data_IF_284801603013
#
_entry.id   IF_284801603013
#
_cell.length_a   1.000
_cell.length_b   1.000
_cell.length_c   1.000
_cell.angle_alpha   90.00
_cell.angle_beta   90.00
_cell.angle_gamma   90.00
#
_symmetry.space_group_name_H-M   'P 1'
#
loop_
_entity.id
_entity.type
_entity.pdbx_description
1 polymer ?
#
# COMPACT_ATOMS: atom_id res chain seq x y z
N UNK A 1 -3.28 22.43 -2.22
CA UNK A 1 -2.87 21.57 -1.43
C UNK A 1 -2.05 20.50 -2.03
N UNK A 2 -1.32 20.22 -1.42
CA UNK A 2 0.18 19.02 -2.44
C UNK A 2 -0.08 17.78 -1.46
N UNK A 3 0.37 16.83 -2.56
CA UNK A 3 0.38 15.07 -1.59
C UNK A 3 1.44 15.44 -1.16
N UNK A 4 1.98 14.87 -0.03
CA UNK A 4 3.29 14.27 0.72
C UNK A 4 3.08 13.17 -0.18
N UNK A 5 4.60 12.64 -0.35
CA UNK A 5 5.49 11.48 -0.66
C UNK A 5 6.34 11.37 0.25
N UNK A 6 6.35 10.36 1.23
CA UNK A 6 7.51 9.69 1.72
C UNK A 6 7.65 8.54 1.23
N UNK A 7 8.86 8.39 0.72
CA UNK A 7 9.55 7.04 -0.06
C UNK A 7 10.68 6.79 1.02
N UNK A 8 10.25 5.34 1.34
CA UNK A 8 11.36 4.33 2.07
C UNK A 8 12.40 3.80 1.18
N UNK A 9 13.67 4.64 0.81
CA UNK A 9 14.22 3.68 -0.05
C UNK A 9 14.80 2.33 0.51
N UNK A 10 14.98 1.33 -0.34
CA UNK A 10 15.89 0.30 -0.49
C UNK A 10 14.66 -0.94 0.13
N UNK A 11 15.59 -2.01 0.97
CA UNK A 11 14.38 -2.70 1.86
C UNK A 11 14.45 -2.54 2.88
N UNK A 12 13.26 -2.46 3.53
CA UNK A 12 12.48 -1.58 4.41
C UNK A 12 11.87 -3.01 5.36
N UNK A 13 12.25 -2.64 6.86
CA UNK A 13 11.48 -3.28 8.00
C UNK A 13 10.29 -3.03 7.72
N UNK A 14 8.68 -4.07 7.72
CA UNK A 14 7.86 -3.72 7.86
C UNK A 14 7.64 -2.71 9.35
N UNK A 15 7.99 -3.61 10.26
CA UNK A 15 7.64 -2.29 11.27
C UNK A 15 8.29 -1.09 11.28
N UNK A 16 8.78 -0.52 10.78
CA UNK A 16 9.55 0.99 10.62
C UNK A 16 8.29 1.81 9.81
N UNK A 17 7.66 0.99 8.64
CA UNK A 17 6.64 1.97 8.05
C UNK A 17 5.33 1.55 8.45
N UNK A 18 5.13 0.33 9.24
CA UNK A 18 4.03 0.49 10.32
C UNK A 18 3.93 1.40 11.23
N UNK A 19 4.97 1.50 12.31
CA UNK A 19 5.56 2.56 13.19
C UNK A 19 5.07 4.58 11.85
N UNK A 20 5.97 4.85 11.29
CA UNK A 20 5.46 5.86 10.71
C UNK A 20 4.21 6.04 9.85
N UNK A 21 3.39 5.18 9.61
CA UNK A 21 1.72 5.03 8.77
C UNK A 21 0.94 5.52 10.06
N UNK A 22 1.36 4.73 11.55
CA UNK A 22 0.69 5.05 12.73
C UNK A 22 0.75 6.53 13.25
N UNK A 23 2.02 6.76 12.86
CA UNK A 23 2.05 8.06 13.51
C UNK A 23 1.78 9.09 12.19
N UNK A 24 1.52 9.23 11.20
CA UNK A 24 0.82 10.27 10.36
C UNK A 24 -0.68 10.06 10.54
N UNK A 25 -1.67 8.28 10.86
CA UNK A 25 -2.70 8.56 11.13
C UNK A 25 -3.56 8.92 12.66
N UNK A 26 -2.47 8.74 13.60
CA UNK A 26 -2.60 9.50 15.06
C UNK A 26 -2.65 11.35 14.39
N UNK A 27 -1.93 11.74 13.79
CA UNK A 27 -1.61 12.99 13.57
C UNK A 27 -2.84 13.62 12.88
N UNK A 28 -3.60 13.27 11.55
CA UNK A 28 -4.49 13.03 11.15
C UNK A 28 -5.99 13.17 12.56
N UNK A 29 -5.87 12.28 13.08
CA UNK A 29 -6.90 12.00 13.92
C UNK A 29 -6.94 12.78 15.11
N UNK A 30 -5.43 13.62 15.61
CA UNK A 30 -5.71 14.26 16.78
C UNK A 30 -6.03 15.79 15.81
N UNK A 31 -6.17 16.02 14.66
CA UNK A 31 -6.75 17.44 13.80
C UNK A 31 -8.24 17.43 13.81
N UNK A 32 -8.87 16.38 14.39
CA UNK A 32 -10.13 16.25 14.23
C UNK A 32 -11.00 16.97 15.08
N UNK A 33 -11.98 17.58 14.90
CA UNK A 33 -12.76 18.24 15.55
C UNK A 33 -13.45 17.55 16.97
N UNK A 34 -13.50 18.24 18.16
CA UNK A 34 -13.30 19.71 18.19
C UNK A 34 -11.73 20.22 18.85
N UNK A 35 -10.92 19.43 18.29
CA UNK A 35 -9.46 19.73 18.14
C UNK A 35 -9.20 21.01 17.16
N UNK A 36 -8.48 22.15 17.94
CA UNK A 36 -7.94 23.37 16.84
C UNK A 36 -6.10 23.02 16.43
N UNK A 37 -6.15 21.96 15.95
CA UNK A 37 -4.90 20.99 15.43
C UNK A 37 -5.22 21.69 13.83
N UNK A 38 -4.42 22.46 13.20
CA UNK A 38 -4.41 21.72 11.67
C UNK A 38 -4.10 20.94 11.14
N UNK A 39 -4.78 20.90 9.88
CA UNK A 39 -5.23 19.52 9.13
C UNK A 39 -3.73 18.77 8.63
N UNK A 40 -3.33 17.75 9.17
CA UNK A 40 -1.74 17.67 8.12
C UNK A 40 -1.99 17.23 6.82
N UNK A 41 -0.99 17.48 5.61
CA UNK A 41 -1.14 17.45 4.39
C UNK A 41 -1.64 15.99 4.06
N UNK A 42 -2.09 15.69 3.03
CA UNK A 42 -2.26 14.23 2.88
C UNK A 42 -1.15 13.57 2.57
N UNK A 43 -0.82 12.49 2.90
CA UNK A 43 0.65 11.69 2.94
C UNK A 43 0.36 10.10 2.41
N UNK A 44 1.69 9.96 1.44
CA UNK A 44 1.45 8.44 0.83
C UNK A 44 2.78 8.10 0.96
N UNK A 45 2.82 6.89 1.94
CA UNK A 45 4.50 5.96 2.70
C UNK A 45 4.43 4.76 1.29
N UNK A 46 5.89 5.27 0.29
CA UNK A 46 5.59 4.32 -0.41
C UNK A 46 7.22 3.34 -0.05
N UNK A 47 7.20 1.91 -0.29
CA UNK A 47 8.13 1.02 0.12
C UNK A 47 8.19 -0.22 -0.37
N UNK A 48 9.20 -1.15 0.03
CA UNK A 48 9.71 -2.12 -0.39
C UNK A 48 10.04 -2.93 0.53
N UNK A 49 10.25 -3.75 1.28
CA UNK A 49 10.39 -4.77 2.39
C UNK A 49 10.95 -5.78 2.14
N UNK A 50 11.64 -6.08 3.33
CA UNK A 50 12.19 -7.71 3.49
C UNK A 50 10.88 -8.20 3.25
N UNK A 51 11.18 -9.66 2.92
CA UNK A 51 10.32 -10.59 2.82
C UNK A 51 9.44 -11.07 4.18
N UNK A 52 7.78 -10.61 4.06
CA UNK A 52 7.12 -10.79 5.27
C UNK A 52 5.39 -11.12 4.47
N UNK A 53 5.01 -12.14 5.30
CA UNK A 53 3.29 -12.26 5.19
C UNK A 53 2.42 -11.68 5.75
N UNK A 54 2.01 -10.93 5.92
CA UNK A 54 0.63 -10.03 6.77
C UNK A 54 -0.76 -10.92 6.68
N UNK A 55 -1.33 -10.93 7.77
CA UNK A 55 -2.78 -11.30 7.54
C UNK A 55 -3.85 -9.97 7.36
N UNK A 56 -5.21 -10.06 7.44
CA UNK A 56 -5.54 -9.08 7.49
C UNK A 56 -7.02 -9.63 8.40
N UNK A 57 -7.88 -8.80 8.36
CA UNK A 57 -8.90 -8.79 9.25
C UNK A 57 -10.04 -9.45 9.10
N UNK A 58 -9.81 -10.34 8.06
CA UNK A 58 -10.95 -11.39 7.14
C UNK A 58 -10.57 -12.46 7.42
N UNK A 59 -9.24 -12.60 7.90
CA UNK A 59 -8.42 -14.02 8.51
C UNK A 59 -9.13 -14.45 9.79
N UNK A 60 -10.26 -14.74 9.60
CA UNK A 60 -10.93 -15.07 11.08
C UNK A 60 -11.46 -16.61 10.72
N UNK A 61 -10.84 -17.79 11.50
CA UNK A 61 -9.78 -17.63 12.75
C UNK A 61 -8.56 -16.96 12.07
N UNK A 62 -7.83 -16.11 13.34
CA UNK A 62 -6.04 -16.08 12.42
C UNK A 62 -5.67 -17.41 12.45
N UNK A 63 -4.41 -17.51 11.65
CA UNK A 63 -3.79 -18.16 11.40
C UNK A 63 -3.41 -18.97 12.26
N UNK A 64 -3.29 -20.38 12.31
CA UNK A 64 -2.85 -20.96 13.13
C UNK A 64 -1.71 -21.01 13.87
N UNK A 65 -0.57 -21.82 15.01
CA UNK A 65 0.42 -21.25 14.86
C UNK A 65 1.32 -22.32 13.59
N UNK A 66 0.79 -23.21 13.82
CA UNK A 66 1.62 -24.20 12.66
C UNK A 66 1.57 -23.45 11.44
N UNK A 67 0.41 -22.93 11.07
CA UNK A 67 0.70 -22.30 9.51
C UNK A 67 1.16 -20.85 9.82
N UNK A 68 1.63 -20.39 10.76
CA UNK A 68 2.72 -19.34 11.13
C UNK A 68 4.25 -19.47 10.90
N UNK A 69 4.40 -21.23 11.77
CA UNK A 69 5.33 -21.64 11.46
C UNK A 69 5.84 -21.93 10.42
N UNK A 70 4.83 -22.44 9.43
CA UNK A 70 5.68 -22.60 7.79
C UNK A 70 5.41 -21.35 7.03
N UNK A 71 4.72 -20.85 7.51
CA UNK A 71 5.40 -19.43 6.37
C UNK A 71 6.62 -18.71 6.72
N UNK A 72 7.10 -18.89 8.25
CA UNK A 72 7.92 -18.64 8.41
C UNK A 72 9.21 -19.44 8.40
N UNK A 73 9.08 -20.56 8.29
CA UNK A 73 10.19 -21.71 7.16
C UNK A 73 10.59 -21.16 5.61
N UNK A 74 9.44 -20.87 5.68
CA UNK A 74 10.34 -19.93 4.32
C UNK A 74 11.49 -18.94 4.40
N UNK A 75 11.40 -18.71 5.05
CA UNK A 75 12.49 -17.39 5.13
C UNK A 75 12.20 -15.76 5.68
N UNK A 76 10.82 -15.87 5.21
CA UNK A 76 10.04 -14.50 5.34
C UNK A 76 9.38 -14.41 6.75
N UNK A 77 9.22 -13.24 6.87
CA UNK A 77 8.52 -12.78 8.76
C UNK A 77 7.12 -12.56 8.44
N UNK A 78 6.79 -12.49 9.49
CA UNK A 78 5.17 -12.98 10.15
C UNK A 78 4.63 -11.74 10.57
N UNK A 79 3.65 -10.90 10.42
CA UNK A 79 2.79 -10.07 11.05
C UNK A 79 1.36 -9.45 10.72
N UNK A 80 0.30 -9.86 12.25
CA UNK A 80 -0.74 -9.48 11.95
C UNK A 80 -1.51 -8.12 11.70
N UNK A 81 -1.56 -7.50 10.21
CA UNK A 81 -2.22 -6.52 10.14
C UNK A 81 -3.63 -5.79 10.47
N UNK A 82 -3.61 -4.83 10.81
CA UNK A 82 -5.34 -4.17 11.07
C UNK A 82 -5.85 -4.08 9.82
N UNK A 83 -5.36 -4.44 8.31
CA UNK A 83 -5.91 -4.08 7.16
C UNK A 83 -7.26 -5.13 6.71
N UNK A 84 -8.13 -4.82 5.62
CA UNK A 84 -8.93 -5.67 5.16
C UNK A 84 -8.05 -6.82 4.25
N UNK A 85 -8.71 -7.71 4.17
CA UNK A 85 -8.28 -8.96 3.27
C UNK A 85 -7.91 -9.48 3.92
N UNK A 86 -7.70 -10.78 3.09
CA UNK A 86 -7.16 -12.38 3.85
C UNK A 86 -5.37 -12.03 4.21
N UNK A 87 -4.44 -13.16 4.23
CA UNK A 87 -3.06 -13.18 4.13
C UNK A 87 -2.32 -12.80 3.05
N UNK A 88 -1.47 -12.06 2.58
CA UNK A 88 -0.99 -11.35 1.64
C UNK A 88 0.74 -11.73 1.89
N UNK A 89 1.58 -11.40 0.86
CA UNK A 89 2.77 -11.34 1.22
C UNK A 89 3.52 -10.20 0.30
N UNK A 90 4.32 -9.37 1.31
CA UNK A 90 5.27 -8.35 0.88
C UNK A 90 6.57 -8.90 0.47
N UNK A 91 7.24 -8.14 -0.53
CA UNK A 91 8.65 -8.70 -0.56
C UNK A 91 9.49 -7.78 -1.47
N UNK A 92 10.49 -7.90 -2.01
CA UNK A 92 11.67 -7.03 -3.05
C UNK A 92 10.46 -7.21 -4.09
N UNK A 93 10.94 -5.89 -4.62
CA UNK A 93 10.46 -5.78 -6.18
C UNK A 93 9.08 -5.78 -6.10
N UNK A 94 8.11 -5.58 -5.07
CA UNK A 94 6.75 -4.74 -4.97
C UNK A 94 6.76 -3.83 -4.56
N UNK A 95 6.05 -2.86 -4.99
CA UNK A 95 5.55 -1.68 -4.72
C UNK A 95 4.75 -1.47 -3.30
N UNK A 96 4.80 -0.86 -2.35
CA UNK A 96 4.14 -1.28 -1.26
C UNK A 96 3.17 0.37 -0.91
N UNK A 97 1.88 0.81 -1.36
CA UNK A 97 1.70 1.96 -0.95
C UNK A 97 0.45 2.62 0.01
N UNK A 98 1.15 3.66 1.10
CA UNK A 98 -0.07 3.45 2.09
C UNK A 98 0.06 4.65 1.98
N UNK A 99 -1.34 5.44 1.66
CA UNK A 99 -2.13 7.02 1.29
C UNK A 99 -2.38 6.84 2.33
N UNK A 100 -2.24 7.58 3.03
CA UNK A 100 -3.06 8.44 5.20
C UNK A 100 -3.95 9.83 4.58
N UNK A 101 -5.00 9.61 3.88
CA UNK A 101 -6.47 10.38 4.00
C UNK A 101 -7.16 10.51 4.68
N UNK A 102 -7.64 11.87 5.31
CA UNK A 102 -9.12 11.92 5.84
C UNK A 102 -9.38 12.40 4.49
N UNK A 103 -10.64 11.26 4.15
CA UNK A 103 -11.47 10.85 3.11
C UNK A 103 -12.46 12.46 3.08
N UNK A 104 -12.78 13.06 4.14
CA UNK A 104 -13.77 14.14 4.15
C UNK A 104 -12.64 15.46 4.03
N UNK A 105 -11.76 15.71 4.14
CA UNK A 105 -11.23 16.93 4.16
C UNK A 105 -9.85 17.06 3.10
N UNK A 106 -9.49 16.01 3.09
CA UNK A 106 -8.36 16.42 1.92
C UNK A 106 -8.70 15.66 0.45
N UNK A 107 -9.93 16.02 0.32
CA UNK A 107 -10.56 16.17 -1.01
C UNK A 107 -11.14 17.70 -1.21
N UNK A 108 -11.38 18.14 -2.86
CA UNK A 108 -11.96 19.59 -2.94
C UNK A 108 -13.21 19.63 -1.89
N UNK A 109 -13.32 20.31 -1.57
CA UNK A 109 -14.65 21.22 -0.54
C UNK A 109 -15.93 20.56 -1.18
N UNK A 110 -16.47 19.83 0.18
CA UNK A 110 -18.02 19.70 -0.09
C UNK A 110 -18.14 18.06 -0.82
N UNK A 111 -16.95 17.84 -1.47
CA UNK A 111 -16.99 16.26 -2.00
C UNK A 111 -15.69 15.24 -1.53
N UNK A 112 -16.36 15.30 0.20
CA UNK A 112 -15.80 14.04 1.02
C UNK A 112 -16.37 12.58 0.49
N UNK A 113 -14.97 11.77 0.45
CA UNK A 113 -15.82 10.50 -0.32
C UNK A 113 -15.57 8.88 0.60
N UNK A 114 -16.37 8.19 0.54
CA UNK A 114 -16.55 7.13 1.43
C UNK A 114 -15.65 5.83 0.89
N UNK A 115 -16.06 4.93 1.57
CA UNK A 115 -14.38 3.40 1.74
C UNK A 115 -14.80 2.92 0.38
N UNK A 116 -16.10 2.90 -0.53
CA UNK A 116 -15.69 2.05 -1.71
C UNK A 116 -15.71 3.03 -2.91
N UNK A 117 -16.02 4.63 -2.82
CA UNK A 117 -14.97 5.29 -3.76
C UNK A 117 -13.60 5.57 -3.44
N UNK A 118 -12.86 5.13 -2.50
CA UNK A 118 -11.91 5.21 -1.64
C UNK A 118 -10.99 4.01 -2.30
N UNK A 119 -11.52 2.82 -2.52
CA UNK A 119 -10.97 1.71 -2.99
C UNK A 119 -11.60 1.58 -4.67
N UNK A 120 -12.47 2.47 -5.46
CA UNK A 120 -12.35 2.93 -6.42
C UNK A 120 -11.49 3.65 -7.23
N UNK A 121 -10.87 4.53 -6.08
CA UNK A 121 -10.28 5.69 -6.49
C UNK A 121 -8.31 4.47 -6.63
N UNK A 122 -8.43 3.99 -5.92
CA UNK A 122 -7.21 2.99 -5.39
C UNK A 122 -6.69 1.74 -7.00
N UNK A 123 -7.98 1.56 -7.27
CA UNK A 123 -7.94 0.71 -8.21
C UNK A 123 -8.14 1.32 -9.47
N UNK A 124 -8.33 2.62 -9.86
CA UNK A 124 -7.96 3.38 -10.43
C UNK A 124 -6.73 3.94 -10.89
N UNK A 125 -6.42 4.34 -10.05
CA UNK A 125 -4.83 4.60 -9.96
C UNK A 125 -4.04 3.84 -10.30
N UNK A 126 -4.03 2.48 -9.81
CA UNK A 126 -3.22 1.24 -10.32
C UNK A 126 -3.33 1.03 -11.59
N UNK A 127 -4.61 1.38 -12.41
CA UNK A 127 -4.51 1.17 -13.98
C UNK A 127 -4.08 2.20 -14.51
N UNK A 128 -4.39 2.80 -14.29
CA UNK A 128 -3.91 4.66 -15.33
C UNK A 128 -2.31 4.16 -15.34
N UNK A 129 -1.54 3.72 -13.99
CA UNK A 129 -0.27 3.33 -13.53
C UNK A 129 -0.15 2.23 -14.25
N UNK A 130 -0.47 1.29 -14.44
CA UNK A 130 -0.02 0.35 -15.47
C UNK A 130 -0.93 0.37 -17.10
N UNK A 131 -1.27 1.75 -17.07
CA UNK A 131 -1.42 1.98 -18.21
C UNK A 131 -0.42 2.81 -18.95
N UNK A 132 0.36 3.20 -18.33
CA UNK A 132 1.99 4.03 -18.34
C UNK A 132 2.95 3.31 -19.18
N UNK A 133 2.83 2.11 -18.43
CA UNK A 133 3.66 0.61 -19.11
C UNK A 133 3.32 -0.24 -20.14
N UNK A 134 2.00 0.15 -20.76
CA UNK A 134 1.27 -0.29 -21.88
C UNK A 134 1.20 -1.93 -21.00
N UNK A 135 0.70 -1.88 -20.03
CA UNK A 135 0.29 -3.63 -19.25
C UNK A 135 -2.22 -3.32 -19.32
N UNK A 136 -2.64 -3.40 -19.95
CA UNK A 136 -3.87 -3.57 -19.80
C UNK A 136 -4.45 -4.17 -18.67
N UNK A 137 -5.49 -3.20 -18.02
CA UNK A 137 -6.04 -3.65 -16.62
C UNK A 137 -7.65 -3.43 -16.55
N UNK A 138 -7.60 -4.54 -15.61
CA UNK A 138 -9.56 -4.63 -15.22
C UNK A 138 -9.52 -5.12 -13.32
N UNK A 139 -10.48 -4.28 -12.91
CA UNK A 139 -11.24 -4.95 -11.64
C UNK A 139 -12.56 -5.62 -11.54
N UNK A 140 -11.92 -6.39 -10.48
CA UNK A 140 -13.11 -7.35 -10.76
C UNK A 140 -14.26 -6.96 -9.47
N UNK A 141 -15.54 -6.92 -9.40
CA UNK A 141 -16.65 -6.66 -8.78
C UNK A 141 -16.43 -7.58 -7.25
N UNK A 142 -16.12 -8.84 -7.24
CA UNK A 142 -16.20 -10.09 -6.58
C UNK A 142 -14.66 -9.50 -5.79
N UNK A 143 -13.74 -9.32 -6.66
CA UNK A 143 -12.43 -9.34 -5.74
C UNK A 143 -11.79 -8.05 -5.79
N UNK A 144 -11.61 -6.78 -4.87
CA UNK A 144 -10.67 -5.87 -4.93
C UNK A 144 -9.82 -6.24 -5.25
N UNK A 145 -9.00 -5.27 -6.12
CA UNK A 145 -7.85 -5.72 -6.51
C UNK A 145 -7.39 -5.17 -8.21
N UNK A 146 -6.32 -5.15 -8.83
CA UNK A 146 -5.91 -4.87 -10.39
C UNK A 146 -6.10 -6.17 -10.59
N UNK A 147 -6.04 -6.28 -12.11
CA UNK A 147 -5.74 -7.60 -12.20
C UNK A 147 -5.86 -7.48 -14.37
N UNK A 148 -4.76 -7.99 -14.35
CA UNK A 148 -4.17 -8.19 -16.19
C UNK A 148 -5.29 -9.06 -16.59
N UNK A 149 -5.91 -9.98 -16.38
CA UNK A 149 -6.96 -11.04 -16.77
C UNK A 149 -7.79 -11.33 -15.53
N UNK A 150 -8.95 -11.76 -15.81
CA UNK A 150 -9.75 -12.25 -14.48
C UNK A 150 -9.07 -13.29 -13.59
N UNK A 151 -8.26 -14.49 -13.78
CA UNK A 151 -7.37 -15.13 -13.53
C UNK A 151 -6.22 -14.42 -12.90
N UNK A 152 -5.62 -13.46 -13.49
CA UNK A 152 -3.96 -13.02 -13.04
C UNK A 152 -4.36 -11.78 -12.50
N UNK A 153 -4.42 -11.74 -10.89
CA UNK A 153 -4.00 -10.23 -9.95
C UNK A 153 -2.64 -9.71 -10.22
N UNK A 154 -2.57 -8.41 -10.38
CA UNK A 154 -1.07 -7.65 -10.85
C UNK A 154 -1.22 -7.29 -9.46
N UNK A 155 -2.43 -6.41 -8.60
CA UNK A 155 -2.20 -5.56 -7.90
C UNK A 155 -3.24 -6.15 -6.43
N UNK A 156 -2.84 -6.33 -5.12
CA UNK A 156 -4.27 -6.26 -4.34
C UNK A 156 -3.89 -5.41 -3.55
N UNK A 157 -5.18 -4.84 -2.86
CA UNK A 157 -5.81 -3.94 -2.07
C UNK A 157 -6.01 -4.60 -0.28
N UNK A 158 -5.42 -3.98 0.37
CA UNK A 158 -6.18 -3.96 1.53
C UNK A 158 -5.79 -2.51 2.68
N UNK A 159 -7.21 -2.18 2.78
CA UNK A 159 -7.25 -0.96 3.23
C UNK A 159 -8.07 -0.92 4.50
N UNK A 160 -7.58 -0.17 5.76
CA UNK A 160 -8.34 -0.16 6.63
C UNK A 160 -8.89 1.40 7.07
N UNK A 161 -9.60 2.00 7.59
CA UNK A 161 -10.43 3.31 8.27
C UNK A 161 -11.08 3.46 9.28
N UNK A 162 -10.69 4.46 10.07
CA UNK A 162 -11.04 4.87 10.79
C UNK A 162 -11.10 6.13 11.53
N UNK A 163 -12.77 6.70 11.27
CA UNK A 163 -13.12 8.31 11.72
C UNK A 163 -12.85 8.87 10.31
N UNK A 164 -13.10 8.09 8.79
CA UNK A 164 -12.70 8.57 7.38
C UNK A 164 -11.16 8.87 7.96
N UNK A 165 -10.36 8.45 7.88
CA UNK A 165 -9.00 8.12 7.84
C UNK A 165 -8.62 6.84 7.57
N UNK A 166 -7.45 7.27 6.80
CA UNK A 166 -7.23 5.69 5.83
C UNK A 166 -5.63 5.46 6.30
N UNK A 167 -5.57 4.07 5.98
CA UNK A 167 -4.18 3.04 6.13
C UNK A 167 -3.99 2.08 5.58
N UNK A 168 -3.06 1.68 5.50
CA UNK A 168 -2.80 0.42 4.74
C UNK A 168 -3.17 1.15 3.30
N UNK A 169 -2.53 0.03 2.49
CA UNK A 169 -3.20 0.55 0.70
C UNK A 169 -3.16 -0.59 -0.72
N UNK A 170 -2.34 -0.97 -0.84
CA UNK A 170 -2.24 -1.47 -2.28
C UNK A 170 -0.97 -2.09 -1.75
N UNK A 171 -0.69 -3.56 -2.56
CA UNK A 171 0.47 -3.90 -2.97
C UNK A 171 0.64 -4.56 -4.89
N UNK A 172 1.25 -3.78 -5.46
CA UNK A 172 1.75 -3.98 -6.65
C UNK A 172 2.79 -4.54 -7.34
N UNK A 173 2.74 -5.47 -7.66
CA UNK A 173 3.85 -6.25 -7.78
C UNK A 173 4.73 -6.05 -9.46
N UNK A 174 5.77 -5.71 -9.27
CA UNK A 174 6.49 -4.94 -10.17
C UNK A 174 7.94 -6.10 -10.56
N UNK A 175 8.61 -6.69 -9.87
CA UNK A 175 9.48 -7.45 -10.49
C UNK A 175 9.54 -8.41 -9.23
N UNK A 176 8.06 -8.76 -8.08
CA UNK A 176 8.45 -9.73 -7.57
C UNK A 176 8.70 -10.89 -7.61
N UNK A 177 8.95 -11.68 -6.88
CA UNK A 177 9.44 -13.29 -6.89
C UNK A 177 7.73 -13.86 -6.66
N UNK A 178 7.27 -14.65 -7.36
CA UNK A 178 6.04 -14.94 -7.33
C UNK A 178 5.34 -16.16 -6.97
N UNK A 179 6.90 -16.82 -6.41
CA UNK A 179 6.68 -17.94 -5.69
C UNK A 179 6.72 -18.05 -4.41
N UNK A 180 6.66 -16.64 -3.84
CA UNK A 180 5.97 -16.67 -2.12
C UNK A 180 4.75 -16.69 -2.05
N UNK A 181 3.83 -16.23 -3.80
CA UNK A 181 2.39 -16.54 -3.33
C UNK A 181 1.89 -18.10 -3.49
N UNK A 182 2.64 -19.22 -3.72
CA UNK A 182 2.15 -20.45 -3.48
C UNK A 182 2.08 -21.24 -2.28
N UNK A 183 2.51 -20.49 -0.83
CA UNK A 183 2.73 -20.75 0.50
C UNK A 183 0.93 -20.43 0.91
N UNK A 184 0.52 -19.45 0.50
CA UNK A 184 -1.03 -19.28 0.38
C UNK A 184 -2.42 -19.06 -0.20
N UNK A 185 -2.82 -18.90 -0.02
CA UNK A 185 -4.16 -18.67 -0.52
C UNK A 185 -4.63 -17.55 -1.16
N UNK A 186 -3.88 -16.74 -1.91
CA UNK A 186 -3.46 -15.18 -2.28
C UNK A 186 -4.97 -14.91 -2.02
N UNK A 187 -5.39 -13.98 -1.49
CA UNK A 187 -6.88 -13.45 -1.12
C UNK A 187 -7.72 -14.58 -1.18
N UNK A 188 -7.56 -15.87 -0.44
CA UNK A 188 -8.75 -16.17 -0.49
C UNK A 188 -9.41 -17.05 -1.88
N UNK A 189 -8.29 -16.88 -3.01
CA UNK A 189 -8.86 -17.07 -4.40
C UNK A 189 -8.63 -18.62 -5.14
N UNK A 190 -9.08 -19.55 -4.74
CA UNK A 190 -8.68 -20.47 -5.35
C UNK A 190 -8.85 -20.61 -6.91
N UNK A 191 -7.58 -21.28 -7.74
CA UNK A 191 -7.73 -20.88 -9.31
C UNK A 191 -7.60 -19.54 -9.99
N UNK A 192 -7.40 -18.89 -9.01
CA UNK A 192 -6.59 -17.11 -9.01
C UNK A 192 -4.76 -17.57 -9.37
N UNK A 193 -4.33 -16.62 -10.22
CA UNK A 193 -3.19 -16.46 -10.32
C UNK A 193 -2.73 -15.22 -9.75
N UNK A 194 -1.52 -15.23 -9.41
CA UNK A 194 -0.70 -13.81 -8.91
C UNK A 194 0.29 -13.40 -10.60
N UNK A 195 0.28 -12.17 -10.91
CA UNK A 195 1.31 -11.87 -11.91
C UNK A 195 2.20 -10.63 -11.10
N UNK A 196 3.12 -9.77 -12.37
CA UNK A 196 3.76 -8.72 -11.79
C UNK A 196 3.87 -8.23 -13.44
N UNK A 197 4.74 -6.68 -13.26
CA UNK A 197 4.85 -6.14 -14.85
C UNK A 197 6.16 -6.91 -15.43
N UNK A 198 6.86 -7.80 -14.58
CA UNK A 198 8.15 -8.65 -14.83
C UNK A 198 7.29 -9.87 -15.89
N UNK A 199 6.64 -10.43 -15.36
CA UNK A 199 5.45 -11.58 -15.55
C UNK A 199 5.02 -11.36 -17.42
N UNK A 200 4.51 -10.21 -16.85
CA UNK A 200 3.65 -9.35 -18.41
C UNK A 200 4.86 -8.85 -19.39
N UNK A 201 5.88 -9.45 -19.69
CA UNK A 201 7.09 -8.63 -19.97
C UNK A 201 7.63 -7.55 -20.22
N UNK A 202 7.56 -6.66 -19.31
CA UNK A 202 7.44 -5.21 -19.01
C UNK A 202 8.50 -5.07 -17.90
N UNK A 203 9.62 -4.33 -18.49
CA UNK A 203 10.94 -4.36 -17.36
C UNK A 203 10.49 -2.93 -17.04
N UNK A 204 10.71 -3.11 -15.71
CA UNK A 204 10.75 -0.97 -15.70
C UNK A 204 12.33 -0.50 -15.24
N UNK A 205 13.26 0.05 -15.79
CA UNK A 205 14.41 0.42 -15.63
C UNK A 205 14.35 1.06 -14.19
N UNK A 206 14.05 1.75 -13.57
CA UNK A 206 13.91 2.26 -12.76
C UNK A 206 13.27 1.91 -11.61
N UNK A 207 13.11 0.52 -11.54
CA UNK A 207 12.35 -0.67 -11.12
C UNK A 207 11.03 0.03 -9.97
N UNK A 208 10.74 -0.68 -8.87
CA UNK A 208 10.18 -0.20 -8.14
C UNK A 208 9.83 1.28 -7.39
N UNK A 209 10.64 2.17 -7.79
CA UNK A 209 10.78 3.07 -7.09
C UNK A 209 9.92 4.32 -8.31
N UNK A 210 10.75 4.31 -9.47
CA UNK A 210 9.78 4.50 -11.15
C UNK A 210 8.51 4.40 -10.86
N UNK A 211 7.82 3.01 -10.40
CA UNK A 211 6.54 2.83 -10.61
C UNK A 211 5.73 3.40 -9.13
N UNK A 212 7.02 3.83 -8.03
CA UNK A 212 6.13 4.44 -6.87
C UNK A 212 5.63 6.15 -7.53
N UNK A 213 7.06 6.63 -8.15
CA UNK A 213 6.64 8.46 -8.61
C UNK A 213 5.38 8.07 -9.34
N UNK A 214 5.58 7.32 -10.65
CA UNK A 214 4.37 7.58 -11.24
C UNK A 214 3.21 7.35 -10.62
N UNK A 215 2.74 6.39 -9.42
CA UNK A 215 1.47 6.08 -8.98
C UNK A 215 1.42 7.03 -8.16
N UNK A 216 2.29 7.63 -6.91
CA UNK A 216 1.67 8.96 -6.33
C UNK A 216 1.44 10.17 -7.24
N UNK A 217 2.16 10.30 -8.59
CA UNK A 217 1.95 11.25 -9.40
C UNK A 217 0.22 11.18 -10.08
N UNK A 218 -0.19 9.50 -10.49
CA UNK A 218 -1.56 9.78 -10.86
C UNK A 218 -2.52 10.11 -9.76
N UNK A 219 -2.09 9.34 -8.06
CA UNK A 219 -3.09 9.26 -7.03
C UNK A 219 -3.29 11.28 -7.14
N UNK A 220 -2.85 11.92 -6.82
CA UNK A 220 -2.31 13.35 -6.65
C UNK A 220 -3.23 14.23 -7.80
N UNK A 221 -3.33 13.61 -9.04
CA UNK A 221 -4.14 13.84 -10.43
C UNK A 221 -5.73 13.52 -10.09
N UNK A 222 -5.55 12.06 -9.34
CA UNK A 222 -7.26 11.48 -8.89
C UNK A 222 -7.75 12.32 -7.34
N UNK A 223 -6.97 12.95 -7.02
CA UNK A 223 -7.31 13.35 -5.49
C UNK A 223 -7.82 15.27 -6.25
N UNK A 224 -7.40 15.40 -7.34
CA UNK A 224 -7.47 17.10 -7.68
C UNK A 224 -6.59 17.82 -7.29
N UNK A 225 -5.31 17.08 -6.51
CA UNK A 225 -4.64 18.59 -5.74
C UNK A 225 -3.35 18.72 -6.76
N UNK A 226 -2.86 20.07 -6.36
CA UNK A 226 -1.70 20.62 -7.26
C UNK A 226 -0.48 19.94 -7.32
N UNK A 227 -0.10 19.12 -6.74
CA UNK A 227 1.46 18.40 -7.31
C UNK A 227 1.45 17.71 -5.96
N UNK A 228 3.19 17.32 -6.26
CA UNK A 228 3.38 15.97 -5.58
C UNK A 228 4.43 16.67 -4.88
N UNK A 229 5.00 16.62 -3.28
CA UNK A 229 6.10 16.99 -2.27
C UNK A 229 6.59 16.13 -1.89
N UNK A 230 8.19 15.82 -2.51
CA UNK A 230 8.67 14.52 -1.77
C UNK A 230 9.21 14.96 0.03
N UNK A 231 9.04 14.08 1.12
CA UNK A 231 9.09 14.63 2.35
C UNK A 231 9.97 13.25 3.12
N UNK A 232 11.58 13.59 3.80
CA UNK A 232 11.39 12.71 4.20
C UNK A 232 10.75 12.37 6.14
N UNK A 233 11.76 11.65 6.34
CA UNK A 233 11.00 10.71 7.86
C UNK A 233 10.67 11.64 8.84
N UNK A 234 11.99 12.76 9.05
CA UNK A 234 11.99 13.89 9.77
C UNK A 234 10.73 14.90 9.93
N UNK A 235 10.15 14.95 8.34
CA UNK A 235 8.99 15.90 8.19
C UNK A 235 7.58 15.21 8.94
N UNK A 236 7.55 13.92 9.73
CA UNK A 236 7.18 13.07 10.15
C UNK A 236 6.46 13.23 11.75
N UNK A 237 5.35 13.65 12.25
CA UNK A 237 5.40 14.03 13.81
C UNK A 237 6.07 13.14 14.88
N UNK A 238 7.16 12.98 15.40
CA UNK A 238 7.66 12.35 16.20
C UNK A 238 8.83 11.08 15.45
N UNK A 239 9.11 11.94 14.15
CA UNK A 239 9.85 10.99 13.20
C UNK A 239 11.58 11.59 14.16
N UNK A 240 11.63 12.19 14.48
CA UNK A 240 12.88 12.52 15.16
C UNK A 240 13.59 10.99 15.61
N UNK A 241 12.45 10.41 16.69
CA UNK A 241 13.04 9.44 17.41
C UNK A 241 12.83 8.10 16.62
N UNK A 242 12.54 7.98 14.73
CA UNK A 242 12.51 6.85 14.88
C UNK A 242 14.20 6.33 14.61
N UNK A 243 13.80 4.74 14.69
CA UNK A 243 15.59 4.55 15.07
C UNK A 243 16.13 4.24 13.30
N UNK A 244 17.47 5.62 13.63
CA UNK A 244 18.14 5.53 12.11
C UNK A 244 18.30 4.31 11.64
N UNK A 245 18.19 3.93 10.85
CA UNK A 245 18.59 2.70 9.70
C UNK A 245 20.08 3.15 9.56
N UNK A 246 21.14 2.95 9.98
CA UNK A 246 22.50 2.96 9.52
C UNK A 246 22.43 2.06 8.50
N UNK A 247 22.97 2.47 7.31
CA UNK A 247 23.60 2.69 6.38
C UNK A 247 24.13 0.58 5.94
N UNK A 248 22.99 -0.52 5.42
CA UNK A 248 23.51 -1.46 4.99
C UNK A 248 24.16 -0.74 3.57
N UNK A 249 25.27 -0.71 3.75
CA UNK A 249 26.09 -0.30 2.17
C UNK A 249 26.35 -1.71 1.99
#
# INVERSE_FOLDING_TARGET
MRLQHLHLCGLTPYSLASALQSRLVAAVLASKPPSAQPLPPPTVLTAQFHPIYTTGRRDLPSPSAEQVARLRATGADFYPASRGGLTTFHGPGQLVAYPVLDLRRHFPAGRGIGAREYVALLERTVRVTLDRYGVPSMTLCEAPGVWVTPERKICALGVHMRRHVTSHGIGLNVDTDLGWFEHIVACGLEGKETTSLRREDVIVKGGVEEVAGVFVGELARAMGVEGVEEIGIENIPGGEDAPVTEGLS
#
